data_IF_524810726830
#
_entry.id   IF_524810726830
#
_cell.length_a   1.000
_cell.length_b   1.000
_cell.length_c   1.000
_cell.angle_alpha   90.00
_cell.angle_beta   90.00
_cell.angle_gamma   90.00
#
_symmetry.space_group_name_H-M   'P 1'
#
loop_
_entity.id
_entity.type
_entity.pdbx_description
1 polymer ?
#
# COMPACT_ATOMS: atom_id res chain seq x y z
N UNK A 1 4.33 -13.62 -13.50
CA UNK A 1 3.24 -12.39 -13.21
C UNK A 1 1.96 -12.65 -13.53
N UNK A 2 1.48 -13.63 -13.86
CA UNK A 2 0.06 -14.26 -13.86
C UNK A 2 -0.48 -14.25 -12.31
N UNK A 3 0.34 -14.96 -11.15
CA UNK A 3 -0.40 -14.78 -9.99
C UNK A 3 -0.06 -12.89 -9.72
N UNK A 4 0.89 -12.17 -10.06
CA UNK A 4 1.02 -10.83 -9.58
C UNK A 4 -0.53 -10.29 -9.98
N UNK A 5 -1.33 -10.27 -11.21
CA UNK A 5 -2.14 -9.66 -12.09
C UNK A 5 -3.32 -10.67 -11.00
N UNK A 6 -3.47 -11.63 -10.61
CA UNK A 6 -4.48 -12.41 -10.20
C UNK A 6 -4.88 -11.79 -8.36
N UNK A 7 -3.68 -11.69 -7.66
CA UNK A 7 -3.33 -10.85 -6.83
C UNK A 7 -3.50 -9.24 -6.54
N UNK A 8 -3.16 -9.12 -7.98
CA UNK A 8 -3.73 -7.54 -7.97
C UNK A 8 -5.21 -7.08 -8.20
N UNK A 9 -5.75 -8.19 -9.17
CA UNK A 9 -7.10 -8.35 -9.35
C UNK A 9 -8.10 -8.46 -8.07
N UNK A 10 -7.57 -9.43 -7.21
CA UNK A 10 -8.31 -9.77 -6.05
C UNK A 10 -7.85 -9.12 -5.01
N UNK A 11 -6.55 -8.14 -5.06
CA UNK A 11 -6.27 -7.12 -3.92
C UNK A 11 -7.09 -5.59 -4.23
N UNK A 12 -7.45 -5.45 -5.17
CA UNK A 12 -8.31 -4.27 -5.52
C UNK A 12 -10.02 -4.78 -4.94
N UNK A 13 -10.47 -5.72 -5.31
CA UNK A 13 -11.90 -6.00 -5.01
C UNK A 13 -11.76 -6.42 -3.56
N UNK A 14 -10.73 -6.91 -2.94
CA UNK A 14 -11.09 -7.20 -1.42
C UNK A 14 -10.49 -5.55 -0.89
N UNK A 15 -9.80 -4.70 -1.37
CA UNK A 15 -9.58 -3.48 -0.96
C UNK A 15 -10.79 -2.61 -1.02
N UNK A 16 -11.26 -2.45 -1.75
CA UNK A 16 -12.72 -1.80 -1.74
C UNK A 16 -14.11 -2.57 -0.80
N UNK A 17 -14.04 -3.89 -0.42
CA UNK A 17 -15.07 -4.34 -0.09
C UNK A 17 -15.00 -4.73 1.50
N UNK A 18 -13.29 -4.57 1.84
CA UNK A 18 -13.13 -3.87 2.86
C UNK A 18 -13.35 -2.59 3.79
N UNK A 19 -13.00 -1.70 2.85
CA UNK A 19 -13.06 -0.12 3.21
C UNK A 19 -15.09 -0.02 3.31
N UNK A 20 -15.45 -1.14 2.44
CA UNK A 20 -16.69 -0.30 2.61
C UNK A 20 -17.67 -1.10 3.55
N UNK A 21 -17.27 -2.35 4.15
CA UNK A 21 -17.42 -2.88 5.05
C UNK A 21 -16.95 -2.57 6.75
N UNK A 22 -15.91 -1.83 6.38
CA UNK A 22 -15.79 -1.42 7.74
C UNK A 22 -15.82 0.58 7.49
N UNK A 23 -16.45 0.84 6.81
CA UNK A 23 -16.97 1.85 6.40
C UNK A 23 -16.04 3.28 6.24
N UNK A 24 -14.70 2.73 5.83
CA UNK A 24 -13.60 3.83 5.51
C UNK A 24 -13.94 4.53 4.57
N UNK A 25 -14.19 6.28 5.06
CA UNK A 25 -14.09 7.21 3.79
C UNK A 25 -13.24 7.86 3.60
N UNK A 26 -12.41 8.24 4.75
CA UNK A 26 -11.36 8.88 4.87
C UNK A 26 -10.42 8.82 3.70
N UNK A 27 -9.81 9.70 2.74
CA UNK A 27 -8.64 9.23 1.60
C UNK A 27 -7.81 9.17 1.92
N UNK A 28 -6.92 9.61 2.90
CA UNK A 28 -5.69 9.23 3.49
C UNK A 28 -5.77 8.12 4.09
N UNK A 29 -6.72 7.62 5.14
CA UNK A 29 -6.46 5.94 5.55
C UNK A 29 -6.72 4.99 4.59
N UNK A 30 -7.47 5.06 3.43
CA UNK A 30 -7.58 3.87 2.28
C UNK A 30 -6.05 4.18 1.68
N UNK A 31 -6.16 5.19 1.34
CA UNK A 31 -4.20 5.38 0.56
C UNK A 31 -3.07 4.58 1.76
N UNK A 32 -3.09 4.86 2.88
CA UNK A 32 -2.11 4.07 3.57
C UNK A 32 -2.24 2.97 3.86
N UNK A 33 -3.81 2.55 4.10
CA UNK A 33 -3.82 1.10 3.78
C UNK A 33 -3.74 0.37 2.29
N UNK A 34 -3.79 0.91 1.58
CA UNK A 34 -3.69 0.03 0.06
C UNK A 34 -1.64 -0.06 0.03
N UNK A 35 -1.38 1.17 -0.03
CA UNK A 35 0.24 1.08 0.27
C UNK A 35 0.94 0.01 0.93
N UNK A 36 0.30 0.03 2.18
CA UNK A 36 1.06 -0.85 3.36
C UNK A 36 0.73 -2.10 2.95
N UNK A 37 -0.23 -2.38 2.36
CA UNK A 37 -0.95 -4.20 2.71
C UNK A 37 -0.82 -4.63 0.95
N UNK A 38 -0.57 -3.69 0.21
CA UNK A 38 -0.52 -4.12 -1.46
C UNK A 38 0.71 -4.08 -2.05
N UNK A 39 1.80 -3.70 -1.46
CA UNK A 39 2.78 -3.03 -2.28
C UNK A 39 2.65 -2.20 -3.88
N UNK A 40 3.09 -1.83 -4.80
CA UNK A 40 3.28 -1.40 -5.79
C UNK A 40 1.76 -1.54 -6.67
N UNK A 41 1.30 -2.26 -6.44
CA UNK A 41 -0.02 -2.86 -6.50
C UNK A 41 -1.27 -2.02 -6.23
N UNK A 42 -1.02 -2.21 -4.74
CA UNK A 42 -2.00 -1.29 -4.02
C UNK A 42 -1.86 0.28 -4.36
N UNK A 43 -0.90 0.44 -4.37
CA UNK A 43 -0.76 2.08 -5.23
C UNK A 43 -1.28 2.14 -6.15
N UNK A 44 -1.08 1.04 -7.43
CA UNK A 44 -1.68 1.70 -8.66
C UNK A 44 -3.34 1.74 -8.38
N UNK A 45 -3.84 0.58 -7.78
CA UNK A 45 -5.17 1.18 -7.55
C UNK A 45 -6.03 1.87 -6.55
N UNK A 46 -5.01 2.52 -5.76
CA UNK A 46 -4.91 3.78 -4.47
C UNK A 46 -5.28 5.12 -5.91
N UNK A 47 -4.07 5.11 -6.93
CA UNK A 47 -4.41 6.07 -7.84
C UNK A 47 -5.70 5.44 -8.65
N UNK A 48 -6.42 4.67 -9.05
CA UNK A 48 -7.82 4.76 -9.35
C UNK A 48 -8.65 5.14 -8.73
N UNK A 49 -8.61 5.01 -7.27
CA UNK A 49 -9.37 5.38 -6.33
C UNK A 49 -9.65 7.01 -6.30
N UNK A 50 -8.40 7.42 -6.55
CA UNK A 50 -8.06 9.51 -6.40
C UNK A 50 -6.73 9.57 -6.19
N UNK A 51 -6.71 10.96 -6.40
CA UNK A 51 -4.91 11.61 -5.91
C UNK A 51 -4.65 11.17 -4.76
N UNK A 52 -5.80 11.55 -3.83
CA UNK A 52 -5.04 11.53 -2.38
C UNK A 52 -4.89 10.75 -1.78
N UNK A 53 -5.86 9.36 -2.61
CA UNK A 53 -5.49 8.04 -2.23
C UNK A 53 -4.09 7.53 -2.58
N UNK A 54 -3.52 7.72 -3.91
CA UNK A 54 -2.44 7.78 -4.45
C UNK A 54 -1.21 7.96 -3.89
N UNK A 55 -1.65 9.14 -3.48
CA UNK A 55 -0.40 10.15 -3.30
C UNK A 55 0.02 9.79 -1.68
N UNK A 56 -0.85 9.06 -0.70
CA UNK A 56 -0.57 8.67 0.91
C UNK A 56 -0.24 7.06 0.19
N UNK A 57 -0.63 6.30 -0.65
CA UNK A 57 -0.41 5.11 -0.82
C UNK A 57 1.54 5.17 -1.26
N UNK A 58 1.42 6.38 -2.26
CA UNK A 58 3.01 6.05 -2.60
C UNK A 58 4.17 6.70 -1.40
N UNK A 59 3.45 7.70 -0.50
CA UNK A 59 4.19 8.23 0.50
C UNK A 59 4.72 6.94 1.60
N UNK A 60 3.80 5.94 1.97
CA UNK A 60 3.76 4.68 2.76
C UNK A 60 4.81 3.77 2.31
N UNK A 61 4.63 3.76 1.05
CA UNK A 61 5.50 2.59 0.67
C UNK A 61 7.30 3.44 0.75
N UNK A 62 7.66 4.67 0.25
CA UNK A 62 8.78 5.58 0.44
C UNK A 62 9.07 5.11 2.05
N UNK A 63 8.43 5.63 2.89
CA UNK A 63 8.79 5.82 4.30
C UNK A 63 8.69 4.08 4.88
N UNK A 64 8.10 3.18 4.21
CA UNK A 64 8.06 1.99 4.50
C UNK A 64 9.89 1.43 4.13
N UNK A 65 10.12 2.11 3.41
CA UNK A 65 11.35 1.20 1.97
C UNK A 65 12.74 2.08 3.41
N UNK A 66 12.32 3.54 3.18
CA UNK A 66 13.16 4.15 4.47
C UNK A 66 13.22 3.47 5.47
N UNK A 67 12.48 3.12 6.51
CA UNK A 67 12.79 2.32 7.67
C UNK A 67 13.39 1.25 7.44
N UNK A 68 12.97 0.68 6.51
CA UNK A 68 13.83 -1.00 5.73
C UNK A 68 15.52 -0.94 6.05
N UNK A 69 15.63 0.10 5.05
CA UNK A 69 16.80 0.31 5.08
C UNK A 69 17.65 0.88 6.20
N UNK A 70 17.25 1.89 6.66
CA UNK A 70 18.26 2.38 8.43
C UNK A 70 17.84 1.09 9.08
N UNK A 71 16.76 0.30 9.04
CA UNK A 71 16.91 -1.09 10.17
C UNK A 71 18.13 -1.61 9.53
N UNK A 72 18.25 -2.26 8.25
CA UNK A 72 19.40 -3.38 7.50
C UNK A 72 20.55 -2.81 7.43
N UNK A 73 20.47 -1.65 7.78
CA UNK A 73 22.34 -0.43 7.96
C UNK A 73 22.63 -0.71 9.20
N UNK A 74 21.45 -0.53 10.32
CA UNK A 74 21.92 -1.07 12.12
C UNK A 74 21.79 -2.37 12.19
N UNK A 75 21.09 -3.80 12.17
CA UNK A 75 21.69 -4.90 11.97
C UNK A 75 22.55 -5.39 11.53
N UNK A 76 23.18 -4.72 9.99
CA UNK A 76 24.56 -5.11 9.72
C UNK A 76 25.79 -4.35 9.84
N UNK A 77 25.54 -3.15 10.92
CA UNK A 77 26.58 -2.86 11.74
C UNK A 77 26.78 -3.32 13.05
N UNK A 78 25.88 -4.32 13.28
CA UNK A 78 25.78 -4.99 14.64
C UNK A 78 26.25 -6.07 14.49
N UNK A 79 26.96 -7.11 13.76
CA UNK A 79 27.13 -8.08 13.06
C UNK A 79 28.45 -7.84 12.23
#
# INVERSE_FOLDING_TARGET
MAVIIITGVFGNIIGEAVFKIFHIKEAVAKGVALGTSAHAIGTARAMELGEVEGAMSSLAIAVAGLITVIGASVFANLY
#
